data_IF_597766074939
#
_entry.id   IF_597766074939
#
_cell.length_a   1.000
_cell.length_b   1.000
_cell.length_c   1.000
_cell.angle_alpha   90.00
_cell.angle_beta   90.00
_cell.angle_gamma   90.00
#
_symmetry.space_group_name_H-M   'P 1'
#
loop_
_entity.id
_entity.type
_entity.pdbx_description
1 polymer ?
#
# COMPACT_ATOMS: atom_id res chain seq x y z
N UNK A 1 -7.24 12.47 30.15
CA UNK A 1 -7.08 10.93 30.11
C UNK A 1 -6.49 11.03 28.45
N UNK A 2 -5.40 10.44 28.18
CA UNK A 2 -4.31 10.24 27.23
C UNK A 2 -4.70 8.48 27.01
N UNK A 3 -5.56 9.33 25.70
CA UNK A 3 -5.36 7.85 24.90
C UNK A 3 -4.34 7.18 24.40
N UNK A 4 -4.24 6.54 25.10
CA UNK A 4 -2.72 5.83 24.22
C UNK A 4 -2.85 5.19 23.08
N UNK A 5 -2.01 5.54 22.01
CA UNK A 5 -2.98 5.32 21.04
C UNK A 5 -1.58 3.57 20.70
N UNK A 6 -1.98 2.60 20.61
CA UNK A 6 -1.68 1.57 20.47
C UNK A 6 -1.65 1.64 18.81
N UNK A 7 -0.50 2.38 18.56
CA UNK A 7 0.35 1.49 16.97
C UNK A 7 0.05 -0.16 17.41
N UNK A 8 0.55 -1.24 16.02
CA UNK A 8 0.42 -2.42 16.33
C UNK A 8 1.69 -3.01 17.58
N UNK A 9 2.31 -2.44 18.19
CA UNK A 9 3.13 -2.45 19.27
C UNK A 9 2.60 -3.33 20.83
N UNK A 10 1.73 -3.59 20.55
CA UNK A 10 0.61 -4.56 21.51
C UNK A 10 0.09 -5.74 21.23
N UNK A 11 1.25 -6.54 21.02
CA UNK A 11 1.15 -8.06 20.64
C UNK A 11 1.69 -8.83 19.89
N UNK A 12 3.12 -9.12 20.61
CA UNK A 12 3.93 -10.66 20.07
C UNK A 12 3.11 -11.88 20.46
N UNK A 13 1.87 -11.51 21.06
CA UNK A 13 1.13 -12.80 21.86
C UNK A 13 -0.18 -12.66 20.67
N UNK A 14 -0.92 -12.24 19.31
CA UNK A 14 -1.63 -11.70 19.32
C UNK A 14 -1.77 -11.85 17.96
N UNK A 15 -0.41 -12.28 16.76
CA UNK A 15 -0.45 -12.52 15.49
C UNK A 15 -1.51 -13.65 15.11
N UNK A 16 -2.56 -13.81 15.20
CA UNK A 16 -3.26 -14.82 14.53
C UNK A 16 -2.85 -15.59 13.48
N UNK A 17 -2.74 -17.01 13.65
CA UNK A 17 -2.41 -18.07 12.49
C UNK A 17 -3.13 -17.57 11.22
N UNK A 18 -2.93 -16.98 10.03
CA UNK A 18 -3.65 -16.86 9.17
C UNK A 18 -4.39 -17.73 9.04
N UNK A 19 -5.73 -18.10 8.33
CA UNK A 19 -6.70 -19.15 7.90
C UNK A 19 -6.09 -19.36 6.90
N UNK A 20 -5.65 -21.19 6.43
CA UNK A 20 -5.05 -21.37 5.63
C UNK A 20 -6.21 -21.54 4.97
N UNK A 21 -7.45 -21.37 5.04
CA UNK A 21 -9.08 -21.77 3.96
C UNK A 21 -8.58 -20.59 3.00
N UNK A 22 -8.48 -19.16 2.89
CA UNK A 22 -8.56 -18.16 2.52
C UNK A 22 -6.85 -17.46 2.01
N UNK A 23 -6.43 -18.20 0.25
CA UNK A 23 -4.93 -18.15 0.53
C UNK A 23 -5.44 -16.86 -0.17
N UNK A 24 -4.30 -16.20 -0.14
CA UNK A 24 -3.83 -15.01 -1.53
C UNK A 24 -2.67 -15.35 -2.29
N UNK A 25 -2.51 -14.60 -3.44
CA UNK A 25 -1.37 -13.99 -3.88
C UNK A 25 -1.05 -12.31 -4.10
N UNK A 26 0.23 -12.18 -3.99
CA UNK A 26 0.47 -10.91 -4.02
C UNK A 26 1.10 -10.37 -5.44
N UNK A 27 0.77 -9.93 -6.38
CA UNK A 27 2.34 -9.82 -7.57
C UNK A 27 2.18 -8.43 -7.40
N UNK A 28 3.50 -7.75 -7.65
CA UNK A 28 4.04 -6.33 -7.37
C UNK A 28 4.41 -6.16 -5.92
N UNK A 29 4.78 -6.89 -5.47
CA UNK A 29 4.31 -7.21 -3.59
C UNK A 29 4.74 -6.55 -3.42
N UNK A 30 6.42 -5.64 -3.47
CA UNK A 30 7.04 -4.62 -2.82
C UNK A 30 7.97 -5.15 -1.78
N UNK A 31 7.93 -4.32 -0.92
CA UNK A 31 8.46 -4.46 0.46
C UNK A 31 7.35 -5.46 1.18
N UNK A 32 6.13 -5.89 1.37
CA UNK A 32 4.86 -6.47 1.76
C UNK A 32 4.00 -5.83 2.13
N UNK A 33 3.68 -4.25 1.82
CA UNK A 33 2.93 -3.89 2.60
C UNK A 33 1.23 -4.56 2.63
N UNK A 34 0.74 -4.68 1.53
CA UNK A 34 0.03 -5.71 1.22
C UNK A 34 -0.55 -7.20 1.99
N UNK A 35 0.77 -7.35 1.56
CA UNK A 35 1.11 -9.41 2.13
C UNK A 35 1.01 -8.73 3.64
N UNK A 36 1.50 -8.27 4.55
CA UNK A 36 1.36 -8.14 6.00
C UNK A 36 -0.45 -7.77 6.39
N UNK A 37 -0.36 -6.80 5.60
CA UNK A 37 -2.31 -6.32 5.62
C UNK A 37 -3.01 -7.63 5.79
N UNK A 38 -3.00 -8.33 4.97
CA UNK A 38 -3.17 -9.37 4.46
C UNK A 38 -3.38 -10.32 5.39
N UNK A 39 -2.23 -10.68 6.00
CA UNK A 39 -1.81 -11.51 7.14
C UNK A 39 -2.38 -11.37 8.47
N UNK A 40 -2.51 -9.39 9.04
CA UNK A 40 -3.00 -8.88 10.09
C UNK A 40 -4.58 -9.49 9.73
N UNK A 41 -5.22 -9.34 8.44
CA UNK A 41 -6.58 -9.62 7.85
C UNK A 41 -6.94 -11.05 8.24
N UNK A 42 -6.11 -12.00 8.55
CA UNK A 42 -6.05 -13.47 8.90
C UNK A 42 -6.13 -14.47 7.17
N UNK A 43 -5.61 -13.89 6.72
CA UNK A 43 -5.43 -14.26 5.00
C UNK A 43 -3.90 -14.96 4.52
N UNK A 44 -3.95 -16.23 4.46
CA UNK A 44 -2.47 -16.57 4.42
C UNK A 44 -1.79 -16.24 2.74
N UNK A 45 -1.08 -15.94 2.68
CA UNK A 45 0.12 -15.40 1.33
C UNK A 45 0.70 -16.22 1.28
N UNK A 46 0.43 -17.28 -0.05
CA UNK A 46 0.86 -18.20 -0.38
C UNK A 46 1.96 -18.17 -1.63
N UNK A 47 1.86 -17.06 -2.80
CA UNK A 47 2.76 -17.14 -3.33
C UNK A 47 2.75 -15.15 -3.76
N UNK A 48 3.87 -14.77 -3.48
CA UNK A 48 4.48 -13.37 -3.63
C UNK A 48 5.27 -12.79 -5.00
N UNK A 49 5.16 -11.87 -5.86
CA UNK A 49 6.64 -11.44 -7.26
C UNK A 49 6.62 -10.40 -6.99
N UNK A 50 8.11 -10.15 -6.65
CA UNK A 50 8.69 -8.55 -6.70
C UNK A 50 10.49 -9.08 -6.99
N UNK A 51 10.38 -8.10 -8.69
CA UNK A 51 11.79 -8.27 -9.37
C UNK A 51 12.88 -7.62 -8.07
N UNK A 52 12.45 -5.93 -8.12
CA UNK A 52 13.51 -5.34 -6.81
C UNK A 52 14.36 -6.18 -6.08
N UNK A 53 15.61 -6.57 -6.22
CA UNK A 53 16.17 -6.90 -4.99
C UNK A 53 16.06 -6.70 -3.46
N UNK A 54 16.09 -5.12 -3.54
CA UNK A 54 15.82 -4.63 -1.77
C UNK A 54 14.60 -4.83 -1.61
N UNK A 55 13.24 -4.51 -2.45
CA UNK A 55 12.19 -4.75 -1.91
C UNK A 55 12.10 -6.22 -1.90
N UNK A 56 12.44 -7.49 -2.36
CA UNK A 56 12.35 -8.63 -2.12
C UNK A 56 12.99 -9.16 -1.11
N UNK A 57 14.47 -8.60 -0.80
CA UNK A 57 15.05 -8.53 0.46
C UNK A 57 14.53 -8.45 1.65
N UNK A 58 13.51 -7.22 1.48
CA UNK A 58 12.60 -6.65 3.02
C UNK A 58 11.54 -7.49 3.08
N UNK A 59 10.81 -8.12 2.18
CA UNK A 59 9.68 -9.05 2.19
C UNK A 59 10.24 -10.45 2.63
N UNK A 60 11.69 -10.98 2.35
CA UNK A 60 11.85 -11.78 2.46
C UNK A 60 12.25 -12.14 4.35
N UNK A 61 12.80 -10.79 4.43
CA UNK A 61 13.51 -11.04 6.32
C UNK A 61 11.92 -10.38 6.62
N UNK A 62 11.28 -10.01 6.50
CA UNK A 62 10.43 -9.55 7.49
C UNK A 62 9.50 -10.45 7.56
N UNK A 63 8.64 -11.58 6.54
CA UNK A 63 7.76 -12.01 6.18
C UNK A 63 7.89 -13.39 6.05
N UNK A 64 8.85 -13.89 5.40
CA UNK A 64 9.34 -15.14 4.90
C UNK A 64 10.37 -15.98 6.47
N UNK A 65 11.22 -15.22 6.50
CA UNK A 65 12.32 -15.67 7.45
C UNK A 65 12.12 -15.75 9.19
N UNK A 66 10.71 -14.71 9.52
CA UNK A 66 10.57 -14.49 10.80
C UNK A 66 8.69 -15.93 10.63
N UNK A 67 8.42 -16.31 9.85
CA UNK A 67 7.45 -17.46 9.37
C UNK A 67 5.61 -17.00 9.74
N UNK A 68 6.06 -15.33 9.57
CA UNK A 68 4.56 -14.89 8.84
C UNK A 68 3.62 -14.87 7.91
N UNK A 69 4.47 -15.70 6.77
CA UNK A 69 3.28 -15.80 5.89
C UNK A 69 4.05 -17.25 4.93
N UNK A 70 3.70 -18.44 4.21
CA UNK A 70 3.72 -19.42 3.65
C UNK A 70 4.38 -18.70 2.53
N UNK A 71 4.79 -17.52 1.87
CA UNK A 71 4.33 -17.49 0.63
C UNK A 71 6.24 -17.94 -0.06
N UNK A 72 5.79 -18.40 -1.29
CA UNK A 72 7.02 -18.70 -2.54
C UNK A 72 7.27 -17.52 -2.83
N UNK A 73 8.26 -16.75 -2.54
CA UNK A 73 8.67 -15.31 -2.68
C UNK A 73 9.72 -15.18 -4.50
N UNK A 74 8.63 -15.30 -5.70
CA UNK A 74 9.34 -14.88 -6.60
C UNK A 74 10.02 -13.33 -6.94
N UNK A 75 11.52 -13.65 -7.07
CA UNK A 75 12.26 -12.51 -7.19
C UNK A 75 12.28 -12.37 -9.10
N UNK A 76 11.78 -12.92 -9.94
CA UNK A 76 11.30 -13.38 -11.18
C UNK A 76 10.89 -11.66 -11.65
N UNK A 77 10.63 -11.14 -12.56
CA UNK A 77 10.09 -10.59 -13.63
C UNK A 77 8.97 -10.85 -14.28
N UNK A 78 7.64 -10.31 -13.65
CA UNK A 78 6.59 -10.75 -13.89
C UNK A 78 5.92 -11.11 -15.71
N UNK A 79 6.62 -10.45 -16.28
CA UNK A 79 6.13 -10.31 -17.74
C UNK A 79 7.17 -11.50 -18.26
N UNK A 80 8.11 -12.24 -17.60
CA UNK A 80 8.94 -13.48 -17.99
C UNK A 80 8.43 -14.44 -16.82
N UNK A 81 8.01 -14.83 -16.23
CA UNK A 81 7.80 -15.67 -15.44
C UNK A 81 5.93 -15.75 -15.75
N UNK A 82 5.52 -16.83 -16.26
CA UNK A 82 3.95 -17.12 -16.58
C UNK A 82 3.48 -17.58 -15.36
N UNK A 83 1.98 -17.20 -15.48
CA UNK A 83 0.79 -17.82 -14.35
C UNK A 83 1.33 -18.86 -13.84
N UNK A 84 1.01 -20.11 -14.89
CA UNK A 84 1.17 -21.38 -15.21
C UNK A 84 2.36 -22.12 -13.90
N UNK A 85 3.45 -21.15 -14.26
CA UNK A 85 4.93 -22.01 -13.92
C UNK A 85 5.17 -21.36 -12.47
N UNK A 86 4.32 -20.06 -12.03
CA UNK A 86 4.37 -19.59 -10.95
C UNK A 86 3.48 -20.56 -10.07
N UNK A 87 1.95 -20.99 -10.56
CA UNK A 87 1.36 -21.64 -9.66
C UNK A 87 1.86 -22.99 -9.83
N UNK A 88 2.54 -23.59 -10.79
CA UNK A 88 3.31 -25.10 -10.26
C UNK A 88 4.26 -24.57 -9.39
N UNK A 89 5.26 -24.20 -9.39
CA UNK A 89 6.45 -23.75 -8.46
C UNK A 89 5.70 -23.42 -6.80
N UNK A 90 4.25 -22.50 -7.18
CA UNK A 90 4.15 -22.28 -5.91
C UNK A 90 2.91 -23.46 -5.33
N UNK A 91 2.88 -24.59 -5.91
CA UNK A 91 1.80 -25.98 -5.79
C UNK A 91 0.11 -25.41 -5.63
N UNK A 92 0.02 -24.57 -6.44
CA UNK A 92 -1.25 -24.31 -6.20
C UNK A 92 -2.19 -24.56 -7.90
N UNK A 93 -3.79 -24.89 -7.15
CA UNK A 93 -4.16 -25.61 -8.70
C UNK A 93 -4.90 -24.49 -8.92
N UNK A 94 -6.18 -24.45 -10.19
CA UNK A 94 -6.93 -22.79 -10.79
C UNK A 94 -8.21 -22.80 -9.14
N UNK A 95 -8.17 -21.79 -8.86
CA UNK A 95 -9.04 -21.47 -7.86
C UNK A 95 -8.84 -21.43 -6.62
N UNK A 96 -7.67 -22.45 -6.49
CA UNK A 96 -6.81 -22.04 -5.12
C UNK A 96 -6.78 -21.16 -4.44
N UNK A 97 -6.43 -19.86 -5.06
CA UNK A 97 -6.55 -18.39 -4.96
C UNK A 97 -7.55 -17.83 -4.35
N UNK A 98 -8.30 -17.66 -3.20
CA UNK A 98 -9.07 -17.27 -3.12
C UNK A 98 -8.88 -15.24 -3.08
N UNK A 99 -7.84 -14.66 -3.46
CA UNK A 99 -7.58 -13.44 -3.24
C UNK A 99 -6.47 -13.26 -4.04
N UNK A 100 -6.71 -12.57 -5.06
CA UNK A 100 -5.16 -11.99 -6.06
C UNK A 100 -4.45 -10.51 -5.39
N UNK A 101 -4.04 -9.93 -5.10
CA UNK A 101 -3.32 -9.09 -4.71
C UNK A 101 -2.88 -8.18 -6.00
N UNK A 102 -2.72 -6.73 -5.89
CA UNK A 102 -1.53 -5.81 -7.30
C UNK A 102 -1.59 -4.34 -7.03
N UNK A 103 -0.71 -4.27 -7.26
CA UNK A 103 0.01 -2.85 -7.13
C UNK A 103 0.64 -2.55 -8.81
N UNK A 104 0.22 -2.56 -9.76
CA UNK A 104 0.85 -2.61 -10.33
C UNK A 104 1.31 -1.34 -10.76
N UNK A 105 2.80 -1.24 -11.08
CA UNK A 105 2.98 -0.29 -11.28
C UNK A 105 2.65 1.32 -12.43
N UNK A 106 2.61 2.39 -11.77
CA UNK A 106 1.80 3.28 -12.22
C UNK A 106 2.48 4.44 -13.18
N UNK A 107 3.59 3.89 -14.02
CA UNK A 107 4.21 4.70 -14.66
C UNK A 107 3.84 6.02 -16.02
N UNK A 108 2.71 5.51 -16.24
CA UNK A 108 1.77 6.28 -17.53
C UNK A 108 0.60 7.00 -16.72
N UNK A 109 0.53 7.01 -15.63
CA UNK A 109 -0.83 7.43 -15.07
C UNK A 109 -0.65 8.56 -13.96
N UNK A 110 1.02 8.68 -14.08
CA UNK A 110 1.38 9.98 -12.67
C UNK A 110 1.34 11.28 -13.59
N UNK A 111 0.84 12.41 -12.39
CA UNK A 111 0.19 13.64 -12.62
C UNK A 111 1.61 14.76 -13.36
N UNK A 112 3.31 13.78 -13.46
CA UNK A 112 4.10 14.15 -13.69
C UNK A 112 4.46 14.30 -15.43
N UNK A 113 3.47 13.63 -15.61
CA UNK A 113 3.89 12.92 -17.19
C UNK A 113 2.61 13.13 -18.14
N UNK A 114 2.49 15.17 -18.66
CA UNK A 114 1.76 15.38 -19.66
C UNK A 114 1.47 15.00 -21.32
N UNK A 115 2.82 13.94 -21.60
CA UNK A 115 2.55 13.64 -22.84
C UNK A 115 2.88 11.66 -22.85
N UNK A 116 2.11 11.69 -24.27
CA UNK A 116 2.06 9.77 -24.58
C UNK A 116 1.30 8.76 -23.82
N UNK A 117 0.58 8.98 -23.16
CA UNK A 117 -0.05 7.78 -22.69
C UNK A 117 -1.37 7.21 -23.27
N UNK A 118 -1.06 6.19 -24.39
CA UNK A 118 -1.80 5.50 -25.10
C UNK A 118 -2.10 4.13 -24.46
N UNK A 119 -2.84 3.16 -24.76
CA UNK A 119 -3.18 2.06 -24.45
C UNK A 119 -1.64 0.89 -25.33
N UNK A 120 -0.85 1.82 -25.81
CA UNK A 120 0.20 1.02 -26.44
C UNK A 120 1.18 1.51 -25.82
N UNK A 121 1.10 2.20 -24.91
CA UNK A 121 2.53 2.34 -23.59
C UNK A 121 2.93 1.07 -23.56
N UNK A 122 4.20 0.85 -23.33
CA UNK A 122 4.55 -0.74 -22.86
C UNK A 122 4.34 -1.10 -21.06
N UNK A 123 4.17 0.19 -20.59
CA UNK A 123 3.68 0.10 -18.92
C UNK A 123 2.27 -0.57 -18.56
N UNK A 124 1.54 0.23 -19.81
CA UNK A 124 -0.20 -0.80 -19.57
C UNK A 124 0.43 -2.21 -19.54
N UNK A 125 1.14 -2.82 -19.93
CA UNK A 125 1.54 -4.20 -20.50
C UNK A 125 1.40 -5.16 -18.61
N UNK A 126 1.89 -4.19 -17.95
CA UNK A 126 1.85 -4.64 -16.32
C UNK A 126 0.66 -4.90 -16.12
N UNK A 127 -0.54 -4.13 -16.59
CA UNK A 127 -2.02 -4.21 -15.87
C UNK A 127 -2.28 -5.54 -16.72
N UNK A 128 -2.36 -5.45 -17.72
CA UNK A 128 -2.82 -6.80 -18.63
C UNK A 128 -1.72 -8.15 -18.22
N UNK A 129 -0.70 -7.72 -18.24
CA UNK A 129 0.12 -9.01 -17.06
C UNK A 129 -0.57 -9.43 -16.10
N UNK A 130 -1.02 -8.38 -15.23
CA UNK A 130 -2.06 -8.52 -13.82
C UNK A 130 -3.07 -9.69 -13.95
N UNK A 131 -3.55 -8.98 -15.28
CA UNK A 131 -4.98 -9.51 -16.15
C UNK A 131 -4.46 -11.27 -16.53
N UNK A 132 -3.80 -11.74 -17.45
CA UNK A 132 -3.12 -13.29 -16.89
C UNK A 132 -3.24 -13.95 -16.06
N UNK A 133 -2.95 -13.43 -14.98
CA UNK A 133 -3.08 -13.85 -13.88
C UNK A 133 -4.07 -14.16 -13.03
N UNK A 134 -5.01 -13.12 -13.11
CA UNK A 134 -6.38 -13.26 -12.58
C UNK A 134 -7.15 -14.57 -13.73
N UNK A 135 -6.91 -14.74 -14.79
CA UNK A 135 -7.64 -15.83 -16.27
C UNK A 135 -7.01 -16.93 -15.33
N UNK A 136 -5.67 -17.21 -14.97
CA UNK A 136 -4.50 -18.58 -15.22
C UNK A 136 -5.20 -18.60 -13.53
N UNK A 137 -5.08 -17.91 -12.86
CA UNK A 137 -5.44 -18.87 -10.97
C UNK A 137 -7.03 -18.67 -10.69
N UNK A 138 -7.83 -17.97 -11.41
CA UNK A 138 -9.15 -17.81 -11.54
C UNK A 138 -9.59 -17.45 -9.90
N UNK A 139 -9.01 -16.36 -9.41
CA UNK A 139 -9.34 -15.75 -7.90
C UNK A 139 -10.90 -15.68 -7.72
N UNK A 140 -11.08 -16.10 -6.46
CA UNK A 140 -13.14 -15.36 -6.07
C UNK A 140 -12.47 -13.96 -6.38
N UNK A 141 -11.78 -13.38 -5.77
CA UNK A 141 -11.36 -11.71 -6.15
C UNK A 141 -10.30 -11.32 -6.25
N UNK A 142 -9.96 -10.29 -7.00
CA UNK A 142 -8.69 -9.67 -7.51
C UNK A 142 -8.98 -8.25 -7.20
N UNK A 143 -7.68 -8.01 -6.24
CA UNK A 143 -7.76 -6.15 -6.33
C UNK A 143 -6.86 -5.71 -6.53
N UNK A 144 -6.66 -4.87 -6.98
CA UNK A 144 -5.94 -3.45 -7.87
C UNK A 144 -5.54 -2.52 -7.22
N UNK A 145 -4.88 -2.13 -6.79
CA UNK A 145 -4.12 -0.59 -6.26
C UNK A 145 -3.55 0.19 -6.99
N UNK A 146 -3.62 1.39 -7.19
CA UNK A 146 -3.51 2.60 -8.22
C UNK A 146 -3.81 4.06 -7.86
N UNK A 147 -2.88 4.81 -8.53
CA UNK A 147 -2.99 6.30 -8.14
C UNK A 147 -4.09 6.85 -8.73
N UNK A 148 -5.20 7.52 -7.84
CA UNK A 148 -6.06 8.43 -8.50
C UNK A 148 -6.29 8.72 -10.02
N UNK A 149 -4.82 8.94 -10.33
CA UNK A 149 -4.77 9.68 -11.91
C UNK A 149 -5.29 8.52 -12.94
N UNK A 150 -5.24 7.16 -12.68
CA UNK A 150 -6.06 6.27 -13.34
C UNK A 150 -6.85 6.50 -13.64
N UNK A 151 -8.26 7.70 -13.11
CA UNK A 151 -9.18 7.69 -13.06
C UNK A 151 -9.87 9.06 -14.33
N UNK A 152 -8.02 10.04 -14.72
CA UNK A 152 -8.40 10.55 -15.47
C UNK A 152 -8.84 10.81 -16.71
N UNK A 153 -9.65 11.83 -17.86
CA UNK A 153 -10.14 11.46 -18.32
C UNK A 153 -9.34 10.65 -19.62
N UNK A 154 -8.27 11.01 -19.74
CA UNK A 154 -6.95 10.25 -20.92
C UNK A 154 -7.08 9.14 -20.84
N UNK A 155 -7.06 8.53 -19.46
CA UNK A 155 -7.20 7.38 -19.08
C UNK A 155 -8.67 6.01 -19.07
N UNK A 156 -9.41 6.41 -19.94
CA UNK A 156 -10.77 5.86 -20.29
C UNK A 156 -10.83 4.88 -20.98
N UNK A 157 -10.48 5.04 -21.96
CA UNK A 157 -9.75 3.90 -23.30
C UNK A 157 -9.51 2.50 -22.33
N UNK A 158 -7.96 2.80 -21.31
CA UNK A 158 -7.55 1.87 -20.67
C UNK A 158 -8.48 0.94 -20.01
N UNK A 159 -9.52 2.19 -18.92
CA UNK A 159 -10.27 1.47 -17.84
C UNK A 159 -11.16 0.52 -18.93
N UNK A 160 -11.58 0.84 -20.00
CA UNK A 160 -12.70 0.73 -20.58
C UNK A 160 -12.19 -0.95 -21.13
N UNK A 161 -11.22 -1.28 -22.17
CA UNK A 161 -10.40 -2.56 -22.04
C UNK A 161 -10.05 -3.47 -20.91
N UNK A 162 -10.03 -2.54 -19.98
CA UNK A 162 -9.38 -3.63 -18.76
C UNK A 162 -11.33 -3.94 -18.26
N UNK A 163 -12.35 -3.24 -18.51
CA UNK A 163 -13.73 -4.03 -18.02
C UNK A 163 -14.15 -5.17 -19.29
N UNK A 164 -13.32 -4.42 -20.25
CA UNK A 164 -13.46 -5.74 -21.23
C UNK A 164 -13.09 -6.93 -21.36
N UNK A 165 -11.70 -6.99 -20.72
CA UNK A 165 -11.29 -8.15 -20.49
C UNK A 165 -11.46 -8.71 -18.93
N UNK A 166 -12.53 -8.14 -18.10
CA UNK A 166 -13.06 -8.94 -16.90
C UNK A 166 -14.12 -9.57 -17.47
N UNK A 167 -14.86 -8.51 -18.28
CA UNK A 167 -16.30 -9.28 -18.70
C UNK A 167 -15.72 -10.63 -19.62
N UNK A 168 -14.96 -10.89 -20.46
CA UNK A 168 -14.45 -11.71 -21.41
C UNK A 168 -14.17 -13.24 -20.58
N UNK A 169 -13.89 -12.56 -19.14
CA UNK A 169 -13.36 -13.93 -18.15
C UNK A 169 -14.33 -14.58 -17.26
N UNK A 170 -15.56 -13.61 -17.61
CA UNK A 170 -16.62 -13.92 -17.16
C UNK A 170 -16.60 -12.93 -14.80
N UNK A 171 -15.82 -12.03 -14.76
CA UNK A 171 -15.54 -11.57 -13.76
C UNK A 171 -16.47 -10.19 -14.13
N UNK A 172 -17.40 -9.75 -12.54
CA UNK A 172 -17.88 -9.04 -12.39
C UNK A 172 -17.03 -7.60 -12.34
N UNK A 173 -16.98 -6.29 -12.54
CA UNK A 173 -16.03 -5.57 -12.42
C UNK A 173 -16.47 -4.56 -11.48
N UNK A 174 -16.29 -3.75 -10.25
CA UNK A 174 -17.34 -2.92 -9.42
C UNK A 174 -16.49 -1.80 -9.58
N UNK A 175 -17.33 -0.48 -9.41
CA UNK A 175 -16.53 0.69 -10.22
C UNK A 175 -15.26 0.89 -9.30
N UNK A 176 -14.39 1.85 -10.50
CA UNK A 176 -13.19 2.02 -9.74
C UNK A 176 -13.54 3.17 -8.39
N UNK A 177 -12.80 3.21 -6.99
CA UNK A 177 -13.24 3.81 -5.77
C UNK A 177 -11.69 4.71 -5.10
N UNK A 178 -12.30 5.81 -5.25
CA UNK A 178 -10.87 6.61 -4.34
C UNK A 178 -11.28 6.51 -2.98
N UNK A 179 -10.19 5.69 -2.06
CA UNK A 179 -9.89 5.71 -1.24
C UNK A 179 -8.94 6.45 -0.11
N UNK A 180 -8.96 7.33 0.80
CA UNK A 180 -8.19 7.69 1.90
C UNK A 180 -7.64 7.02 2.63
N UNK A 181 -6.28 6.67 2.90
CA UNK A 181 -5.88 5.97 3.94
C UNK A 181 -5.99 6.38 5.45
N UNK A 182 -6.09 7.52 5.73
CA UNK A 182 -6.30 8.01 6.96
C UNK A 182 -7.64 7.88 7.64
N UNK A 183 -8.93 7.38 6.56
CA UNK A 183 -10.35 6.71 7.07
C UNK A 183 -10.35 6.01 7.43
N UNK A 184 -8.80 4.88 7.50
CA UNK A 184 -9.05 3.61 7.89
C UNK A 184 -7.35 3.25 9.05
N UNK A 185 -7.32 4.73 9.65
CA UNK A 185 -6.71 4.18 10.69
C UNK A 185 -4.70 4.44 10.66
N UNK A 186 -4.57 5.03 9.08
CA UNK A 186 -3.05 5.55 8.58
C UNK A 186 -3.31 7.08 9.12
N UNK A 187 -1.79 7.46 9.60
CA UNK A 187 -1.63 8.72 10.36
C UNK A 187 -1.22 9.53 8.86
N UNK A 188 -1.65 9.04 7.65
CA UNK A 188 -1.35 9.70 6.30
C UNK A 188 -2.72 10.00 5.56
N UNK A 189 -2.52 11.18 4.90
CA UNK A 189 -3.33 11.56 3.97
C UNK A 189 -3.12 10.89 2.64
N UNK A 190 -3.21 9.58 2.13
CA UNK A 190 -2.94 9.05 0.84
C UNK A 190 -4.30 8.39 0.15
N UNK A 191 -4.53 8.98 -0.93
CA UNK A 191 -5.39 8.32 -1.59
C UNK A 191 -5.04 7.51 -2.73
N UNK A 192 -5.68 6.09 -3.04
CA UNK A 192 -5.63 5.98 -3.60
C UNK A 192 -6.94 4.96 -4.44
N UNK A 193 -6.70 4.70 -5.72
CA UNK A 193 -7.70 3.96 -6.24
C UNK A 193 -7.67 2.66 -6.46
N UNK A 194 -9.06 2.05 -5.90
CA UNK A 194 -8.82 0.32 -5.66
C UNK A 194 -10.13 0.12 -6.82
N UNK A 195 -9.42 -1.21 -7.42
CA UNK A 195 -10.20 -2.17 -8.74
C UNK A 195 -10.73 -2.98 -8.44
N UNK A 196 -11.73 -3.74 -8.13
CA UNK A 196 -12.50 -4.41 -7.33
C UNK A 196 -12.77 -5.54 -8.56
N UNK A 197 -12.77 -6.61 -8.55
CA UNK A 197 -13.10 -7.90 -9.67
C UNK A 197 -13.57 -8.74 -8.66
N UNK A 198 -14.37 -9.81 -9.15
CA UNK A 198 -15.39 -11.02 -8.30
C UNK A 198 -15.55 -12.04 -9.58
N UNK A 199 -15.22 -13.26 -9.45
CA UNK A 199 -15.66 -14.62 -10.55
C UNK A 199 -17.21 -14.82 -10.23
N UNK A 200 -17.93 -13.80 -11.71
CA UNK A 200 -19.21 -14.17 -11.79
C UNK A 200 -19.67 -15.42 -12.20
N UNK A 201 -18.81 -16.26 -12.10
CA UNK A 201 -19.09 -18.00 -12.42
C UNK A 201 -19.46 -18.69 -10.86
N UNK A 202 -18.66 -17.92 -10.27
CA UNK A 202 -19.25 -18.61 -8.97
C UNK A 202 -20.43 -17.88 -7.83
N UNK A 203 -19.83 -16.54 -7.76
CA UNK A 203 -20.55 -15.32 -7.20
C UNK A 203 -21.84 -15.57 -8.00
N UNK A 204 -23.33 -15.12 -7.34
CA UNK A 204 -24.26 -15.08 -8.06
C UNK A 204 -24.92 -13.36 -8.09
N UNK A 205 -23.84 -12.85 -7.16
CA UNK A 205 -24.04 -11.21 -6.86
C UNK A 205 -22.83 -10.43 -6.36
N UNK A 206 -22.73 -8.78 -6.50
CA UNK A 206 -21.42 -8.53 -6.14
C UNK A 206 -20.96 -8.38 -4.64
N UNK A 207 -19.74 -8.52 -4.20
CA UNK A 207 -19.20 -8.60 -3.09
C UNK A 207 -20.25 -7.14 -2.79
N UNK A 208 -20.01 -7.13 -0.51
CA UNK A 208 -19.95 -5.38 -0.05
C UNK A 208 -18.63 -5.58 0.30
N UNK A 209 -18.52 -3.84 -0.77
CA UNK A 209 -17.59 -2.96 -1.16
C UNK A 209 -17.78 -1.88 -1.27
N UNK A 210 -17.44 -0.86 -1.03
CA UNK A 210 -16.16 -0.94 -0.07
C UNK A 210 -16.17 -1.46 1.07
N UNK A 211 -15.59 -1.42 1.96
CA UNK A 211 -15.06 -1.78 3.24
C UNK A 211 -15.53 -0.06 4.22
N UNK A 212 -16.65 -0.57 5.42
CA UNK A 212 -16.76 0.85 6.45
C UNK A 212 -15.44 1.43 6.68
N UNK A 213 -15.42 2.69 6.71
CA UNK A 213 -14.23 3.80 7.23
C UNK A 213 -14.41 3.40 9.02
N UNK A 214 -13.17 3.42 9.60
CA UNK A 214 -13.02 2.99 10.81
C UNK A 214 -12.68 4.43 11.36
N UNK A 215 -12.24 5.55 10.78
CA UNK A 215 -12.02 7.00 11.82
C UNK A 215 -12.65 8.11 10.89
N UNK A 216 -12.78 8.99 10.89
CA UNK A 216 -13.36 9.84 10.65
C UNK A 216 -12.76 11.70 11.12
N UNK A 217 -13.11 12.44 10.18
CA UNK A 217 -12.46 14.05 10.80
C UNK A 217 -12.99 14.32 12.35
N UNK A 218 -12.19 14.65 13.08
CA UNK A 218 -12.55 15.25 14.59
C UNK A 218 -13.95 16.21 14.68
N UNK A 219 -14.77 15.69 15.67
CA UNK A 219 -16.05 15.91 15.92
C UNK A 219 -17.44 15.34 15.09
N UNK A 220 -16.62 13.89 14.20
CA UNK A 220 -17.62 13.81 13.26
C UNK A 220 -19.13 13.42 14.02
N UNK A 221 -20.23 13.37 13.21
CA UNK A 221 -21.51 12.91 13.67
C UNK A 221 -21.47 11.10 13.50
N UNK A 222 -20.79 10.85 12.85
CA UNK A 222 -20.94 9.09 12.84
C UNK A 222 -20.39 8.17 13.91
N UNK A 223 -19.83 9.18 15.16
CA UNK A 223 -19.35 8.25 16.32
C UNK A 223 -17.95 7.22 16.42
N UNK A 224 -17.20 8.22 15.13
CA UNK A 224 -16.14 7.30 14.65
C UNK A 224 -14.60 7.90 15.40
N UNK A 225 -14.14 7.04 15.79
CA UNK A 225 -12.58 7.44 15.79
C UNK A 225 -11.65 8.42 15.33
N UNK A 226 -11.69 9.80 15.62
CA UNK A 226 -10.59 10.71 14.75
C UNK A 226 -9.52 10.28 14.01
N UNK A 227 -9.24 10.84 13.09
CA UNK A 227 -7.92 10.74 12.26
C UNK A 227 -6.81 10.12 12.82
N UNK A 228 -6.09 9.62 12.63
CA UNK A 228 -4.95 9.47 13.49
C UNK A 228 -4.01 10.79 12.75
N UNK A 229 -3.29 11.55 13.81
CA UNK A 229 -2.27 12.19 13.32
C UNK A 229 -1.10 12.14 12.99
N UNK A 230 0.07 12.78 12.22
CA UNK A 230 1.20 12.73 12.04
C UNK A 230 2.32 12.43 13.42
N UNK A 231 1.42 12.97 14.33
CA UNK A 231 2.42 13.20 15.70
C UNK A 231 2.57 11.09 16.50
N UNK A 232 1.61 10.26 15.90
CA UNK A 232 1.29 8.60 16.65
C UNK A 232 3.40 8.45 15.89
N UNK A 233 3.40 8.97 14.40
CA UNK A 233 5.12 8.34 14.09
C UNK A 233 6.37 9.23 14.85
N UNK A 234 5.98 10.42 15.72
CA UNK A 234 7.26 10.86 16.23
C UNK A 234 7.11 10.87 17.72
N UNK A 235 5.89 10.37 18.43
CA UNK A 235 5.65 10.63 19.83
C UNK A 235 6.92 9.49 20.78
N UNK A 236 7.29 8.76 19.91
CA UNK A 236 7.58 7.69 20.30
C UNK A 236 8.89 6.82 19.77
N UNK A 237 10.05 7.04 20.67
CA UNK A 237 11.93 6.67 20.08
C UNK A 237 11.96 5.64 19.48
N UNK A 238 12.50 5.62 18.17
CA UNK A 238 12.73 4.53 17.56
C UNK A 238 13.23 3.51 18.67
N UNK A 239 13.14 2.21 18.02
CA UNK A 239 14.17 0.94 19.36
C UNK A 239 15.42 0.97 18.90
N UNK A 240 16.04 1.16 20.17
CA UNK A 240 17.25 0.42 20.16
C UNK A 240 17.96 0.11 19.24
N UNK A 241 18.67 0.22 18.32
CA UNK A 241 19.75 -0.20 17.19
C UNK A 241 18.89 -0.67 16.10
N UNK A 242 17.60 -0.11 15.96
CA UNK A 242 16.88 0.57 14.73
C UNK A 242 17.33 1.02 13.47
N UNK A 243 17.81 -0.16 12.81
CA UNK A 243 18.89 0.69 11.48
C UNK A 243 18.04 1.53 10.36
N UNK A 244 16.55 1.31 10.99
CA UNK A 244 16.19 2.15 9.87
C UNK A 244 15.96 3.01 10.33
N UNK A 245 16.15 3.95 11.77
CA UNK A 245 16.18 5.38 12.01
C UNK A 245 16.83 5.92 11.74
N UNK A 246 17.40 6.01 10.50
CA UNK A 246 18.37 6.74 9.96
C UNK A 246 17.74 8.10 9.05
N UNK A 247 17.75 8.95 8.73
CA UNK A 247 18.11 10.23 7.72
C UNK A 247 18.87 11.08 7.14
N UNK A 248 18.61 11.41 6.07
CA UNK A 248 19.93 12.14 5.08
C UNK A 248 20.62 12.83 5.77
N UNK A 249 21.81 13.05 5.51
CA UNK A 249 22.50 14.20 5.98
C UNK A 249 22.33 15.54 5.40
N UNK A 250 22.63 16.22 5.61
CA UNK A 250 22.48 17.67 5.57
C UNK A 250 23.35 18.51 5.83
N UNK A 251 24.07 19.64 4.92
CA UNK A 251 24.89 20.71 4.92
C UNK A 251 24.42 22.04 5.96
N UNK A 252 25.37 22.20 6.64
CA UNK A 252 25.22 23.48 7.71
C UNK A 252 24.62 24.46 6.85
N UNK A 253 24.12 25.08 5.71
CA UNK A 253 23.79 26.28 5.34
C UNK A 253 21.70 25.17 5.77
N UNK A 254 21.31 24.11 5.21
CA UNK A 254 20.55 23.65 5.28
C UNK A 254 19.74 23.63 6.74
N UNK A 255 20.91 22.59 7.68
CA UNK A 255 20.00 23.20 9.20
C UNK A 255 19.94 24.39 9.34
N UNK A 256 20.92 25.04 9.62
CA UNK A 256 20.39 26.50 9.53
C UNK A 256 19.04 26.85 8.86
N UNK A 257 18.21 26.45 7.94
CA UNK A 257 17.31 26.75 7.30
C UNK A 257 16.25 25.80 7.99
N UNK A 258 16.26 25.01 8.79
CA UNK A 258 15.54 24.39 9.04
C UNK A 258 15.63 24.72 10.54
N UNK A 259 16.76 25.41 11.23
CA UNK A 259 16.45 26.20 12.61
C UNK A 259 15.39 27.37 12.38
N UNK A 260 15.54 27.73 11.27
CA UNK A 260 14.72 29.72 10.81
C UNK A 260 13.39 28.62 10.55
N UNK A 261 13.07 27.62 10.21
CA UNK A 261 11.43 27.04 9.67
C UNK A 261 10.76 26.95 11.24
N UNK A 262 10.05 27.82 11.19
CA UNK A 262 9.21 27.49 12.44
C UNK A 262 8.62 25.59 12.72
N UNK A 263 8.65 25.23 14.25
CA UNK A 263 8.32 23.83 14.06
C UNK A 263 6.34 23.66 13.68
N UNK A 264 6.27 22.26 13.91
CA UNK A 264 4.92 21.74 13.57
C UNK A 264 4.29 22.80 12.74
N UNK A 265 4.74 22.35 11.16
CA UNK A 265 4.16 22.42 10.16
C UNK A 265 4.41 23.86 9.35
N UNK A 266 5.70 24.55 10.05
CA UNK A 266 6.15 25.35 9.18
C UNK A 266 6.61 25.13 7.79
N UNK A 267 6.66 26.41 7.32
CA UNK A 267 6.84 26.29 5.74
C UNK A 267 8.19 27.08 5.27
N UNK A 268 9.18 26.64 4.70
CA UNK A 268 10.18 27.03 3.93
C UNK A 268 10.68 28.96 3.98
N UNK A 269 9.39 28.87 3.44
CA UNK A 269 9.15 30.68 3.00
C UNK A 269 9.43 31.30 4.12
N UNK A 270 8.99 30.95 5.55
CA UNK A 270 9.01 31.41 6.86
C UNK A 270 10.48 31.55 7.30
N UNK A 271 11.31 30.85 6.97
CA UNK A 271 12.85 30.58 6.83
C UNK A 271 13.57 31.78 6.25
N UNK A 272 12.60 32.47 5.06
CA UNK A 272 13.22 33.56 4.35
C UNK A 272 14.36 32.64 3.28
N UNK A 273 14.68 31.28 3.08
CA UNK A 273 14.72 30.49 2.03
C UNK A 273 14.11 30.85 0.09
N UNK A 274 14.41 31.33 -0.11
CA UNK A 274 14.82 31.43 -1.87
C UNK A 274 15.46 30.34 -2.37
N UNK A 275 14.75 29.35 -3.33
CA UNK A 275 15.62 28.87 -3.88
C UNK A 275 15.26 29.41 -5.81
N UNK A 276 16.53 29.81 -6.26
CA UNK A 276 16.42 30.33 -7.74
C UNK A 276 15.61 29.92 -8.74
N UNK A 277 15.61 28.30 -8.84
CA UNK A 277 14.18 27.69 -9.20
C UNK A 277 13.11 27.96 -9.30
N UNK A 278 12.77 28.28 -8.09
CA UNK A 278 11.37 28.68 -7.49
C UNK A 278 10.92 30.11 -7.84
N UNK A 279 11.68 31.02 -7.80
CA UNK A 279 11.38 32.38 -8.32
C UNK A 279 10.87 32.79 -9.45
N UNK A 280 10.48 32.20 -10.47
CA UNK A 280 9.56 31.67 -11.24
C UNK A 280 8.33 31.24 -11.38
N UNK A 281 8.34 30.09 -10.37
CA UNK A 281 7.20 29.18 -10.33
C UNK A 281 6.67 29.32 -9.27
N UNK A 282 5.33 29.42 -9.21
CA UNK A 282 4.24 29.09 -8.05
C UNK A 282 3.95 27.78 -7.41
N UNK A 283 4.81 27.39 -7.80
CA UNK A 283 4.65 25.87 -7.68
C UNK A 283 5.37 25.39 -6.23
N UNK A 284 5.28 23.83 -5.59
CA UNK A 284 6.47 23.35 -4.62
C UNK A 284 6.41 24.30 -3.26
N UNK A 285 5.37 24.83 -3.04
CA UNK A 285 5.41 25.54 -1.82
C UNK A 285 5.77 24.29 -0.45
N UNK A 286 5.69 23.14 -0.73
CA UNK A 286 5.66 22.01 0.72
C UNK A 286 6.91 21.74 0.53
N UNK A 287 8.21 21.99 -0.58
CA UNK A 287 9.42 21.50 -0.06
C UNK A 287 10.71 22.32 0.58
N UNK A 288 10.72 21.30 1.43
CA UNK A 288 11.57 21.90 2.78
C UNK A 288 10.85 22.15 4.16
N UNK A 289 9.42 21.90 3.69
CA UNK A 289 8.73 22.06 4.99
C UNK A 289 8.88 21.17 6.01
N UNK A 290 8.65 21.70 7.08
CA UNK A 290 8.19 20.71 8.25
C UNK A 290 6.86 19.76 8.42
N UNK A 291 6.50 18.88 8.92
CA UNK A 291 5.47 17.88 8.80
C UNK A 291 4.38 19.08 10.25
N UNK A 292 3.11 18.88 10.25
CA UNK A 292 2.43 18.88 10.97
C UNK A 292 2.13 17.75 11.39
N UNK A 293 2.73 17.87 13.31
CA UNK A 293 2.05 16.74 13.91
C UNK A 293 0.37 16.78 14.35
N UNK A 294 -0.07 18.00 13.82
CA UNK A 294 -1.54 17.76 14.42
C UNK A 294 -2.58 17.10 13.39
N UNK A 295 -2.02 16.92 12.03
CA UNK A 295 -3.28 16.45 11.22
C UNK A 295 -2.25 15.18 10.51
N UNK A 296 -2.96 14.69 9.47
CA UNK A 296 -2.58 13.64 8.84
C UNK A 296 -1.31 13.68 8.35
N UNK A 297 -0.45 13.28 8.33
CA UNK A 297 0.83 13.26 7.59
C UNK A 297 0.47 14.15 5.70
N UNK A 298 1.24 14.26 5.36
CA UNK A 298 1.52 14.38 3.41
C UNK A 298 1.49 13.15 2.99
N UNK A 299 1.12 12.43 2.21
CA UNK A 299 1.39 11.19 1.15
C UNK A 299 3.06 10.96 0.71
N UNK A 300 3.57 10.07 1.76
CA UNK A 300 4.92 9.51 1.79
C UNK A 300 5.01 8.82 0.10
N UNK A 301 5.71 9.62 -0.55
CA UNK A 301 5.96 9.24 -1.68
C UNK A 301 7.56 8.27 -1.86
N UNK A 302 7.61 7.80 -3.29
CA UNK A 302 8.83 6.85 -3.39
C UNK A 302 10.31 7.68 -3.11
N UNK A 303 10.01 9.37 -2.87
CA UNK A 303 10.91 10.53 -2.18
C UNK A 303 10.71 11.07 -0.93
N UNK A 304 10.02 10.34 -0.11
CA UNK A 304 9.99 10.78 0.94
C UNK A 304 10.73 11.25 1.90
N UNK A 305 12.33 10.29 2.21
CA UNK A 305 13.20 10.88 2.73
C UNK A 305 13.82 11.93 2.00
N UNK A 306 13.62 12.81 1.12
CA UNK A 306 14.32 13.68 0.47
C UNK A 306 13.53 15.23 0.30
N UNK A 307 13.52 15.94 1.46
CA UNK A 307 13.07 16.64 1.70
C UNK A 307 13.00 18.30 1.09
N UNK A 308 13.52 17.99 -0.24
CA UNK A 308 13.61 18.98 -1.66
C UNK A 308 12.11 18.13 -2.31
N UNK A 309 11.58 17.34 -1.66
CA UNK A 309 10.31 16.76 -3.09
C UNK A 309 9.36 16.66 -2.28
N UNK A 310 9.14 17.24 -0.77
CA UNK A 310 8.06 17.53 -0.25
C UNK A 310 7.97 18.33 1.04
N UNK A 311 7.35 18.07 2.07
CA UNK A 311 6.97 18.79 3.24
C UNK A 311 7.52 17.24 4.09
N UNK A 312 8.61 16.69 4.13
CA UNK A 312 9.68 15.95 5.02
C UNK A 312 10.53 16.29 5.74
N UNK A 313 10.45 17.51 6.39
CA UNK A 313 11.51 17.94 7.48
C UNK A 313 10.60 17.37 8.89
N UNK A 314 11.15 16.52 9.95
CA UNK A 314 10.99 16.69 11.08
C UNK A 314 9.93 17.74 11.90
N UNK A 315 8.88 17.88 12.54
CA UNK A 315 8.17 18.33 13.17
C UNK A 315 9.05 19.59 13.91
N UNK A 316 9.73 18.85 14.54
CA UNK A 316 10.83 20.13 15.62
C UNK A 316 12.25 19.66 15.51
N UNK A 317 12.93 19.01 15.00
CA UNK A 317 14.17 18.48 14.79
C UNK A 317 14.55 19.39 13.71
N UNK A 318 16.11 19.27 13.24
CA UNK A 318 16.54 20.01 12.43
C UNK A 318 17.01 19.14 11.02
N UNK A 319 16.56 17.78 10.92
CA UNK A 319 16.24 17.03 9.07
C UNK A 319 15.48 16.69 8.90
N UNK A 320 15.65 15.74 8.09
CA UNK A 320 14.37 15.63 7.21
C UNK A 320 13.88 13.79 7.98
N UNK A 321 12.79 13.68 8.01
CA UNK A 321 12.25 12.52 8.28
C UNK A 321 12.80 11.28 8.42
N UNK A 322 13.70 10.13 9.83
CA UNK A 322 13.66 8.80 9.27
C UNK A 322 12.77 8.10 8.39
N UNK A 323 13.65 6.89 8.04
CA UNK A 323 12.67 5.96 7.21
C UNK A 323 12.03 5.19 8.29
N UNK A 324 12.69 5.02 9.73
CA UNK A 324 11.41 4.86 10.71
C UNK A 324 9.99 5.19 10.89
N UNK A 325 10.54 6.95 10.94
CA UNK A 325 9.72 7.50 10.92
C UNK A 325 8.37 7.35 9.83
N UNK A 326 8.59 7.57 8.59
CA UNK A 326 8.21 7.17 7.22
C UNK A 326 7.27 6.07 7.15
N UNK A 327 8.12 4.77 7.35
CA UNK A 327 7.32 3.30 7.59
C UNK A 327 6.04 3.52 8.70
N UNK A 328 6.32 4.01 9.90
CA UNK A 328 4.91 4.45 10.93
C UNK A 328 3.90 5.50 10.16
N UNK A 329 4.47 6.52 9.28
CA UNK A 329 3.17 6.76 8.34
C UNK A 329 2.66 6.08 7.51
N UNK A 330 3.10 4.88 7.31
CA UNK A 330 2.88 4.16 6.31
C UNK A 330 2.12 3.13 7.18
N UNK A 331 1.76 3.19 8.64
CA UNK A 331 1.13 2.12 9.42
C UNK A 331 2.31 0.77 9.14
N UNK A 332 3.52 0.90 9.43
CA UNK A 332 4.27 -0.41 9.81
C UNK A 332 5.02 -0.28 10.60
N UNK A 333 4.70 -1.87 11.28
CA UNK A 333 4.72 -1.82 13.06
C UNK A 333 6.77 -1.43 12.91
N UNK A 334 7.22 -1.20 14.41
CA UNK A 334 8.72 -1.00 14.27
C UNK A 334 9.99 -2.04 14.10
N UNK A 335 9.00 -2.87 14.41
CA UNK A 335 10.01 -4.57 14.23
C UNK A 335 10.18 -4.52 12.31
N UNK A 336 9.06 -4.10 11.71
CA UNK A 336 9.83 -4.30 10.14
C UNK A 336 10.91 -3.56 10.16
N UNK A 337 11.80 -4.13 8.75
CA UNK A 337 13.48 -3.72 8.41
C UNK A 337 12.81 -3.56 7.07
N UNK A 338 13.88 -2.39 6.43
CA UNK A 338 13.94 -2.11 4.93
C UNK A 338 15.30 -2.11 4.70
N UNK A 339 15.62 -3.31 3.51
CA UNK A 339 16.82 -3.32 2.93
C UNK A 339 17.05 -2.53 1.86
N UNK A 340 18.27 -2.17 2.01
CA UNK A 340 18.70 -1.42 0.49
C UNK A 340 19.53 -0.05 1.04
N UNK A 341 19.40 0.42 1.99
CA UNK A 341 19.70 2.11 2.91
C UNK A 341 18.89 2.64 2.53
N UNK A 342 18.63 3.98 2.87
CA UNK A 342 17.85 5.16 3.00
C UNK A 342 17.01 5.19 1.66
N UNK A 343 17.42 5.28 0.90
CA UNK A 343 17.46 5.51 -0.58
C UNK A 343 16.25 4.63 -1.06
N UNK A 344 16.74 3.17 -0.79
CA UNK A 344 15.68 2.08 -1.44
C UNK A 344 14.69 2.12 -0.37
N UNK A 345 14.92 1.92 0.66
CA UNK A 345 13.86 1.74 1.54
C UNK A 345 13.00 3.35 1.76
N UNK A 346 13.19 4.40 1.43
CA UNK A 346 12.14 5.21 0.87
C UNK A 346 11.43 5.38 -0.21
N UNK A 347 12.30 4.21 -1.49
CA UNK A 347 10.81 3.91 -3.08
C UNK A 347 9.96 2.65 -1.71
N UNK A 348 10.34 1.79 -1.73
CA UNK A 348 10.15 0.88 -0.67
C UNK A 348 8.97 1.13 -0.08
N UNK A 349 8.94 2.25 1.09
CA UNK A 349 8.11 2.42 2.21
C UNK A 349 6.71 3.51 0.92
N UNK A 350 7.55 4.33 0.07
CA UNK A 350 6.48 5.33 -0.81
C UNK A 350 5.47 4.72 -1.64
N UNK A 351 6.22 3.17 -2.50
CA UNK A 351 5.46 2.31 -3.03
C UNK A 351 4.32 1.25 -2.21
N UNK A 352 4.50 0.99 -1.14
CA UNK A 352 3.70 0.45 -0.24
C UNK A 352 2.62 0.66 -0.04
N UNK A 353 0.97 -0.08 0.18
CA UNK A 353 0.24 0.25 -0.08
C UNK A 353 -0.20 0.07 2.18
N UNK A 354 -0.36 1.48 2.47
CA UNK A 354 0.09 0.98 4.26
C UNK A 354 -0.63 0.05 4.72
N UNK A 355 -0.67 -0.98 5.72
CA UNK A 355 -0.46 -1.63 6.38
C UNK A 355 -2.16 -1.77 7.06
N UNK A 356 -2.36 -0.71 7.43
CA UNK A 356 -3.99 -0.54 8.64
C UNK A 356 -5.15 -0.94 7.35
N UNK A 357 -4.55 0.15 6.10
CA UNK A 357 -5.63 0.16 4.92
C UNK A 357 -5.44 -1.60 4.85
N UNK A 358 -4.80 -2.01 3.70
CA UNK A 358 -4.89 -3.09 3.32
C UNK A 358 -5.51 -4.09 4.01
N UNK A 359 -5.16 -4.16 5.67
CA UNK A 359 -6.09 -5.06 6.51
C UNK A 359 -7.31 -4.47 6.51
N UNK A 360 -7.91 -3.32 6.47
CA UNK A 360 -9.22 -2.81 6.61
C UNK A 360 -10.02 -3.13 5.15
N UNK A 361 -9.59 -3.37 3.85
CA UNK A 361 -9.72 -3.51 2.68
C UNK A 361 -9.76 -4.98 2.67
N UNK A 362 -9.28 -5.99 3.44
CA UNK A 362 -9.01 -7.43 3.50
C UNK A 362 -10.35 -8.31 4.10
N UNK A 363 -10.43 -7.84 4.96
CA UNK A 363 -10.84 -8.30 6.11
C UNK A 363 -12.11 -8.95 5.78
N UNK A 364 -13.22 -8.27 5.31
CA UNK A 364 -14.91 -8.44 4.35
C UNK A 364 -14.61 -8.88 3.46
N UNK A 365 -13.19 -8.73 2.57
CA UNK A 365 -13.52 -9.98 1.30
C UNK A 365 -13.01 -11.49 1.83
N UNK A 366 -12.01 -11.52 2.81
CA UNK A 366 -11.75 -12.64 3.86
C UNK A 366 -13.20 -13.51 4.07
N UNK A 367 -13.91 -12.53 5.00
CA UNK A 367 -15.23 -12.92 5.65
C UNK A 367 -16.01 -13.76 4.35
N UNK A 368 -16.29 -13.11 3.40
CA UNK A 368 -16.92 -13.47 2.19
C UNK A 368 -16.38 -14.74 1.37
N UNK A 369 -15.13 -14.76 1.55
CA UNK A 369 -14.47 -16.06 0.74
C UNK A 369 -14.67 -17.25 1.94
N UNK A 370 -14.98 -17.14 3.44
CA UNK A 370 -14.95 -17.86 4.05
C UNK A 370 -16.55 -18.29 3.84
N UNK A 371 -17.39 -17.49 3.98
CA UNK A 371 -18.67 -17.87 3.92
C UNK A 371 -19.04 -18.71 2.11
N UNK A 372 -18.27 -17.79 1.13
CA UNK A 372 -18.55 -18.83 -0.27
C UNK A 372 -17.73 -20.41 0.32
N UNK A 373 -16.69 -20.24 0.73
CA UNK A 373 -16.15 -21.62 0.98
C UNK A 373 -17.01 -22.69 2.09
N UNK A 374 -17.64 -22.42 3.04
CA UNK A 374 -18.84 -23.19 3.58
C UNK A 374 -19.87 -23.40 2.56
N UNK A 375 -21.03 -22.42 2.07
CA UNK A 375 -21.50 -22.82 1.04
C UNK A 375 -21.69 -24.03 -0.40
N UNK A 376 -20.36 -23.73 -0.61
CA UNK A 376 -19.40 -25.09 -1.49
C UNK A 376 -19.33 -26.09 -0.72
N UNK A 377 -19.15 -26.41 0.48
CA UNK A 377 -18.97 -27.40 1.32
C UNK A 377 -20.17 -28.02 1.19
N UNK A 378 -20.78 -27.01 1.63
CA UNK A 378 -22.60 -28.15 2.30
C UNK A 378 -23.34 -27.98 0.96
N UNK A 379 -22.90 -27.49 0.03
CA UNK A 379 -23.50 -28.32 -2.06
C UNK A 379 -22.99 -29.61 -1.72
N UNK A 380 -21.46 -30.03 -1.92
CA UNK A 380 -20.68 -30.83 -1.92
C UNK A 380 -21.69 -32.09 -1.41
N UNK A 381 -21.36 -31.51 0.17
CA UNK A 381 -22.28 -32.91 1.22
C UNK A 381 -23.71 -33.30 0.51
N UNK A 382 -24.71 -31.86 0.29
CA UNK A 382 -25.71 -32.28 -0.24
C UNK A 382 -26.01 -33.48 -1.72
N UNK A 383 -24.83 -33.57 -2.33
CA UNK A 383 -25.07 -33.58 -3.93
C UNK A 383 -23.73 -35.69 -3.72
N UNK A 384 -23.76 -35.37 -2.10
CA UNK A 384 -22.66 -36.77 -2.03
C UNK A 384 -23.94 -37.87 -1.32
N UNK A 385 -24.80 -37.16 -0.89
CA UNK A 385 -26.09 -37.69 -0.15
C UNK A 385 -27.27 -38.16 -0.94
#
# INVERSE_FOLDING_TARGET
MSASITLVNENEGALREADERVKACDLFAGAGGFSLGAHLAGITIVAAIENNKYAGASYKKNLIDTKLTKAKLFEDDITELSPDTMMTRAGLAESDCAILLGGPPCQGFSAHRLKGAGIEDPRNQLILRYFEYVRTLRPLFFLVENVPGLLWPRHEPFLRGFRELADNAEYGLLDPIVLNARDFGVPQNRRRVFLLGYDGRRLASPPLWPPARSHAQPGNQFGLPAWLTAETAFATPALAGDVNDIHMSHGEELVRTFERTPPNGGSRKDSGRVLPCHAKHVGHHDVYGRIDPTCPAPTMTTACINRSKGRFVHPTEHHGITLRQAARLQSFPDWYTFEGGIMAGGVQVGNAVPVAMARALLEPLREQALAFAAAEADRKKRKAA
#
